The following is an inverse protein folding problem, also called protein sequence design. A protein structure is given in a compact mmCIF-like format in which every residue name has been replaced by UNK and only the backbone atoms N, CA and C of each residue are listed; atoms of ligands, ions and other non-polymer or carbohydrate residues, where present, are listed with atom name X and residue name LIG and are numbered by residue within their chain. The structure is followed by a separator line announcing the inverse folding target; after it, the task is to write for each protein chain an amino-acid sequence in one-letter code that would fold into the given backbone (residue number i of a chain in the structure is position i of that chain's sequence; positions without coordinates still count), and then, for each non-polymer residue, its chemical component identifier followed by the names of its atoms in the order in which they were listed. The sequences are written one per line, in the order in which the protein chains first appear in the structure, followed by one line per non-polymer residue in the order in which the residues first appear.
data_IF_709766307212
#
_entry.id   IF_709766307212
#
_cell.length_a   1.000
_cell.length_b   1.000
_cell.length_c   1.000
_cell.angle_alpha   90.00
_cell.angle_beta   90.00
_cell.angle_gamma   90.00
#
_symmetry.space_group_name_H-M   'P 1'
#
loop_
_entity.id
_entity.type
_entity.pdbx_description
1 polymer ?
#
# COMPACT_ATOMS: atom_id res chain seq x y z
N UNK A 1 -4.47 -7.79 5.59
CA UNK A 1 -3.92 -7.66 4.05
C UNK A 1 -2.94 -6.40 4.57
N UNK A 2 -1.45 -6.52 3.35
CA UNK A 2 -0.66 -5.16 3.64
C UNK A 2 -0.76 -4.00 2.72
N UNK A 3 -0.36 -2.97 3.19
CA UNK A 3 -0.81 -1.52 2.74
C UNK A 3 0.59 -0.99 2.25
N UNK A 4 0.97 -0.01 1.07
CA UNK A 4 2.57 0.37 1.42
C UNK A 4 1.65 1.96 1.35
N UNK A 5 1.96 2.50 2.19
CA UNK A 5 1.61 4.03 2.42
C UNK A 5 2.98 4.52 1.96
N UNK A 6 2.94 6.13 1.19
CA UNK A 6 3.75 6.76 0.36
C UNK A 6 3.77 8.20 1.60
N UNK A 7 4.72 7.94 2.17
CA UNK A 7 5.46 9.06 3.12
C UNK A 7 5.45 10.47 2.60
N UNK A 8 6.27 10.78 1.23
CA UNK A 8 6.76 11.45 0.71
C UNK A 8 6.46 11.13 -0.72
N UNK A 9 5.31 11.85 -1.13
CA UNK A 9 4.41 11.74 -2.54
C UNK A 9 5.52 13.11 -3.03
N UNK A 10 6.13 13.94 -2.52
CA UNK A 10 7.15 15.05 -3.18
C UNK A 10 7.98 14.27 -4.13
N UNK A 11 8.70 13.40 -3.39
CA UNK A 11 10.06 12.71 -3.69
C UNK A 11 9.67 11.31 -4.12
N UNK A 12 9.02 10.71 -4.10
CA UNK A 12 8.16 9.51 -5.09
C UNK A 12 7.84 9.48 -6.14
N UNK A 13 8.54 8.81 -7.00
CA UNK A 13 8.64 8.76 -8.37
C UNK A 13 7.88 7.80 -8.98
N UNK A 14 7.28 8.34 -10.34
CA UNK A 14 6.09 7.59 -11.13
C UNK A 14 6.69 6.06 -11.47
N UNK A 15 8.13 5.57 -11.57
CA UNK A 15 8.33 4.54 -11.93
C UNK A 15 8.59 3.85 -10.78
N UNK A 16 9.01 4.26 -9.64
CA UNK A 16 7.89 3.45 -8.18
C UNK A 16 7.28 3.14 -8.31
N UNK A 17 5.97 3.53 -8.77
CA UNK A 17 3.99 2.99 -8.74
C UNK A 17 4.33 2.20 -9.74
N UNK A 18 5.03 2.57 -11.23
CA UNK A 18 4.74 1.58 -12.24
C UNK A 18 5.96 0.03 -11.89
N UNK A 19 6.68 0.20 -11.38
CA UNK A 19 7.74 -1.25 -11.07
C UNK A 19 6.89 -1.82 -9.68
N UNK A 20 6.23 -1.24 -8.84
CA UNK A 20 5.24 -2.26 -7.60
C UNK A 20 4.22 -2.86 -8.85
N UNK A 21 3.24 -1.87 -9.11
CA UNK A 21 2.13 -2.60 -10.30
C UNK A 21 2.74 -3.52 -11.27
N UNK A 22 3.90 -3.72 -11.81
CA UNK A 22 4.28 -4.85 -12.61
C UNK A 22 4.49 -5.54 -11.74
N UNK A 23 5.54 -5.92 -10.31
CA UNK A 23 5.60 -6.91 -9.92
C UNK A 23 5.01 -7.80 -9.10
N UNK A 24 3.88 -6.44 -8.25
CA UNK A 24 3.09 -6.87 -7.20
C UNK A 24 1.46 -7.07 -7.87
N UNK A 25 1.07 -7.81 -7.38
CA UNK A 25 -0.92 -7.68 -7.13
C UNK A 25 -1.45 -6.80 -6.54
N UNK A 26 -1.67 -5.68 -6.95
CA UNK A 26 -2.39 -4.30 -6.60
C UNK A 26 -3.89 -4.82 -6.30
N UNK A 27 -4.21 -5.22 -5.15
CA UNK A 27 -5.58 -5.55 -4.39
C UNK A 27 -6.94 -4.38 -5.17
N UNK A 28 -6.23 -3.05 -4.53
CA UNK A 28 -6.83 -1.65 -4.69
C UNK A 28 -5.42 -0.54 -4.42
N UNK A 29 -5.81 0.76 -4.48
CA UNK A 29 -5.43 1.82 -4.45
C UNK A 29 -6.35 2.71 -3.91
N UNK A 30 -5.03 4.23 -3.39
CA UNK A 30 -6.22 5.35 -3.10
C UNK A 30 -4.50 6.46 -3.24
N UNK A 31 -4.85 7.49 -3.18
CA UNK A 31 -4.06 8.49 -3.33
C UNK A 31 -3.21 8.37 -2.31
N UNK A 32 -2.02 7.86 -2.55
CA UNK A 32 -0.50 7.76 -1.24
C UNK A 32 -0.71 6.26 -0.79
N UNK A 33 -1.62 5.13 -1.65
CA UNK A 33 -1.42 4.04 -0.72
C UNK A 33 -1.78 3.13 -1.28
N UNK A 34 -1.00 1.65 -1.55
CA UNK A 34 -1.55 0.55 -2.56
C UNK A 34 -1.86 -0.58 -1.64
N UNK A 35 -3.05 -1.36 -1.45
CA UNK A 35 -3.53 -2.35 -1.26
C UNK A 35 -3.14 -4.04 -1.86
N UNK A 36 -2.24 -4.29 -1.46
CA UNK A 36 -1.98 -5.14 -2.02
C UNK A 36 -2.67 -6.80 -1.58
N UNK A 37 -2.53 -7.63 -2.77
CA UNK A 37 -3.44 -9.14 -2.61
C UNK A 37 -3.15 -9.38 -1.20
N UNK A 38 -4.03 -9.72 -0.15
CA UNK A 38 -4.03 -10.61 0.49
C UNK A 38 -2.54 -12.22 1.11
N UNK A 39 -2.34 -13.14 -0.60
CA UNK A 39 -1.35 -13.80 -0.55
C UNK A 39 -0.10 -13.42 -1.02
N UNK A 40 0.10 -11.68 -0.93
CA UNK A 40 1.38 -11.58 -0.85
C UNK A 40 1.67 -11.53 0.71
N UNK A 41 3.11 -12.39 0.51
CA UNK A 41 3.78 -11.88 2.08
C UNK A 41 4.59 -10.31 2.08
N UNK A 42 4.69 -9.75 3.55
CA UNK A 42 5.68 -9.32 3.37
C UNK A 42 6.84 -9.37 3.03
N UNK A 43 7.66 -10.31 2.91
CA UNK A 43 9.20 -10.23 2.79
C UNK A 43 9.04 -10.34 1.43
N UNK A 44 8.11 -10.80 0.39
CA UNK A 44 7.81 -10.55 -1.24
C UNK A 44 7.74 -8.84 -1.47
N UNK A 45 6.85 -8.31 -0.83
CA UNK A 45 6.63 -6.81 -0.92
C UNK A 45 7.91 -6.22 -0.59
N UNK A 46 9.01 -6.48 0.78
CA UNK A 46 9.85 -6.11 0.67
C UNK A 46 10.97 -6.11 -0.29
N UNK A 47 11.65 -7.06 -1.06
CA UNK A 47 12.23 -7.41 -1.97
C UNK A 47 11.60 -6.37 -2.95
N UNK A 48 10.18 -6.47 -3.40
CA UNK A 48 10.09 -5.48 -4.31
C UNK A 48 10.28 -4.39 -4.40
N UNK A 49 10.31 -4.25 -3.10
CA UNK A 49 10.52 -2.31 -2.64
C UNK A 49 12.45 -1.93 -2.01
N UNK A 50 12.97 -3.15 -2.23
CA UNK A 50 14.46 -3.02 -1.75
C UNK A 50 14.81 -1.95 -2.19
N UNK A 51 14.88 -1.11 -3.70
CA UNK A 51 15.45 -0.40 -4.47
C UNK A 51 15.18 1.27 -3.92
N UNK A 52 13.84 1.28 -3.11
CA UNK A 52 13.16 2.32 -2.75
C UNK A 52 13.64 3.01 -1.63
N UNK A 53 13.44 3.94 -1.28
CA UNK A 53 14.65 4.58 -0.12
C UNK A 53 13.37 4.18 0.94
N UNK A 54 13.70 3.70 2.16
CA UNK A 54 12.75 3.01 3.51
C UNK A 54 11.79 4.54 4.13
N UNK A 55 12.23 5.83 4.23
CA UNK A 55 11.64 6.48 4.40
C UNK A 55 11.10 7.23 3.48
N UNK A 56 10.74 6.47 2.48
CA UNK A 56 9.92 7.23 0.97
C UNK A 56 8.51 6.56 1.46
N UNK A 57 8.38 5.29 1.88
CA UNK A 57 7.20 4.53 2.60
C UNK A 57 6.81 4.26 4.17
N UNK A 58 6.01 3.82 3.93
CA UNK A 58 6.05 2.45 5.30
C UNK A 58 4.93 1.25 4.90
N UNK A 59 5.12 0.28 5.55
CA UNK A 59 4.90 -1.37 4.97
C UNK A 59 3.65 -1.36 6.32
N UNK A 60 2.20 -0.91 6.56
CA UNK A 60 1.29 -1.30 6.95
C UNK A 60 0.37 -2.41 6.89
N UNK A 61 -0.23 -2.74 7.94
CA UNK A 61 -1.40 -3.69 8.30
C UNK A 61 -2.52 -3.12 7.87
N UNK A 62 -3.87 -3.27 6.97
CA UNK A 62 -4.72 -3.16 7.09
C UNK A 62 -5.37 -4.03 7.08
N UNK A 63 -6.61 -3.67 7.60
CA UNK A 63 -8.18 -4.46 7.35
C UNK A 63 -9.40 -3.82 6.50
N UNK A 64 -9.92 -4.57 5.81
CA UNK A 64 -11.23 -3.58 5.47
C UNK A 64 -12.29 -3.84 6.52
N UNK A 65 -13.14 -2.32 6.36
CA UNK A 65 -14.12 -2.26 7.12
C UNK A 65 -15.46 -1.44 6.66
N UNK A 66 -16.60 -1.02 7.35
CA UNK A 66 -17.70 -0.66 6.95
C UNK A 66 -16.95 0.93 6.93
N UNK A 67 -17.69 1.86 5.53
CA UNK A 67 -17.57 3.10 5.77
C UNK A 67 -17.08 4.17 7.05
N UNK A 68 -18.47 3.72 8.08
CA UNK A 68 -17.93 4.69 9.18
C UNK A 68 -16.57 4.48 10.18
N UNK A 69 -16.19 3.27 10.22
CA UNK A 69 -14.63 3.15 10.57
C UNK A 69 -13.63 3.40 9.81
N UNK A 70 -14.11 4.23 8.41
CA UNK A 70 -12.47 4.28 7.47
C UNK A 70 -11.89 5.24 8.00
N UNK A 71 -10.67 4.83 7.50
CA UNK A 71 -9.66 5.49 7.37
C UNK A 71 -8.83 6.28 6.23
N UNK A 72 -8.96 4.80 5.44
CA UNK A 72 -8.70 5.34 3.74
C UNK A 72 -10.06 4.61 2.92
N UNK A 73 -10.29 5.45 2.08
CA UNK A 73 -10.96 5.40 0.99
C UNK A 73 -10.25 4.70 -0.19
N UNK A 74 -11.06 3.23 -0.94
CA UNK A 74 -9.95 3.26 -2.06
C UNK A 74 -10.79 3.76 -3.34
N UNK A 75 -10.20 3.83 -4.52
CA UNK A 75 -10.88 4.22 -5.40
C UNK A 75 -11.54 3.48 -6.00
N UNK A 76 -11.85 1.77 -5.39
CA UNK A 76 -13.10 1.04 -5.86
C UNK A 76 -14.16 1.01 -4.58
N UNK A 77 -13.90 2.25 -3.88
CA UNK A 77 -15.24 2.38 -2.64
C UNK A 77 -14.69 1.45 -1.80
N UNK A 78 -14.08 0.84 -1.32
CA UNK A 78 -13.95 0.14 -0.09
C UNK A 78 -13.33 0.86 0.29
N UNK A 79 -13.30 0.36 1.85
CA UNK A 79 -13.04 1.03 2.58
C UNK A 79 -11.89 0.28 3.84
N UNK A 80 -10.91 0.92 4.09
CA UNK A 80 -9.64 0.25 4.44
C UNK A 80 -9.40 1.04 6.31
N UNK A 81 -8.71 0.56 6.91
CA UNK A 81 -8.33 0.89 8.35
C UNK A 81 -6.62 0.26 8.58
N UNK A 82 -5.76 1.22 9.40
CA UNK A 82 -4.62 0.01 9.99
C UNK A 82 -4.98 -0.71 11.12
N UNK A 83 -4.79 -1.93 11.15
CA UNK A 83 -5.14 -2.87 12.28
C UNK A 83 -4.25 -2.04 13.42
N UNK A 84 -4.32 -1.88 14.43
CA UNK A 84 -3.39 -1.86 15.80
C UNK A 84 -2.77 -2.96 16.02
N UNK A 85 -1.38 -2.67 16.00
CA UNK A 85 -0.09 -3.96 16.53
C UNK A 85 -0.03 -3.64 17.75
#
# INVERSE_FOLDING_TARGET
MNGLLIKDPIHWRPTWSSEIGQRLEIKDSTQGLFVFDPKLSRDEILEALKDIPAESFSLIELEEVAQKDCEFTADSGLCYRRTPN
#
